data_IF_827553200480
#
_entry.id   IF_827553200480
#
_cell.length_a   1.000
_cell.length_b   1.000
_cell.length_c   1.000
_cell.angle_alpha   90.00
_cell.angle_beta   90.00
_cell.angle_gamma   90.00
#
_symmetry.space_group_name_H-M   'P 1'
#
loop_
_entity.id
_entity.type
_entity.pdbx_description
1 polymer ?
#
# COMPACT_ATOMS: atom_id res chain seq x y z
N UNK A 1 -70.52 8.43 -0.37
CA UNK A 1 -69.54 6.80 -0.79
C UNK A 1 -68.79 7.48 -2.22
N UNK A 2 -67.29 8.22 -1.78
CA UNK A 2 -66.50 8.95 -2.31
C UNK A 2 -65.13 7.94 -2.42
N UNK A 3 -64.87 7.21 -3.58
CA UNK A 3 -63.92 6.14 -3.13
C UNK A 3 -62.56 6.75 -4.48
N UNK A 4 -61.68 7.50 -3.13
CA UNK A 4 -60.60 7.89 -4.28
C UNK A 4 -59.26 7.13 -4.05
N UNK A 5 -59.54 6.28 -5.41
CA UNK A 5 -58.06 5.46 -5.50
C UNK A 5 -56.82 6.20 -5.58
N UNK A 6 -55.53 6.01 -4.87
CA UNK A 6 -54.74 6.15 -4.52
C UNK A 6 -53.88 5.39 -5.54
N UNK A 7 -53.24 6.08 -6.65
CA UNK A 7 -52.01 5.28 -7.35
C UNK A 7 -51.01 5.36 -6.97
N UNK A 8 -49.84 4.16 -6.25
CA UNK A 8 -48.64 4.22 -5.64
C UNK A 8 -47.88 3.78 -6.48
N UNK A 9 -47.09 5.45 -6.76
CA UNK A 9 -45.92 5.53 -7.60
C UNK A 9 -45.18 4.48 -7.02
N UNK A 10 -44.70 3.61 -7.69
CA UNK A 10 -43.44 2.81 -7.56
C UNK A 10 -42.18 3.38 -8.06
N UNK A 11 -41.50 4.28 -7.42
CA UNK A 11 -40.37 4.96 -7.64
C UNK A 11 -39.05 3.76 -8.00
N UNK A 12 -38.98 3.66 -9.27
CA UNK A 12 -37.80 2.78 -9.82
C UNK A 12 -36.99 3.49 -8.93
N UNK A 13 -36.09 2.78 -7.96
CA UNK A 13 -34.76 2.54 -7.69
C UNK A 13 -33.84 2.55 -8.44
N UNK A 14 -32.79 3.24 -8.73
CA UNK A 14 -31.98 3.42 -10.11
C UNK A 14 -30.69 2.28 -9.71
N UNK A 15 -31.01 1.38 -10.88
CA UNK A 15 -29.60 0.04 -10.61
C UNK A 15 -27.95 0.81 -10.16
N UNK A 16 -28.14 0.05 -8.87
CA UNK A 16 -26.73 0.85 -8.55
C UNK A 16 -25.30 -0.01 -9.25
N UNK A 17 -25.68 -0.43 -10.06
CA UNK A 17 -24.60 -0.74 -11.23
C UNK A 17 -23.95 0.44 -11.70
N UNK A 18 -22.74 0.49 -11.05
CA UNK A 18 -21.84 1.62 -11.60
C UNK A 18 -21.60 1.93 -13.34
N UNK A 19 -21.12 2.81 -14.03
CA UNK A 19 -21.24 3.07 -15.13
C UNK A 19 -20.09 2.15 -15.28
N UNK A 20 -20.44 1.13 -15.80
CA UNK A 20 -19.01 0.42 -16.29
C UNK A 20 -18.65 1.12 -17.85
N UNK A 21 -18.81 1.75 -18.95
CA UNK A 21 -18.30 2.28 -19.44
C UNK A 21 -17.43 4.04 -19.75
N UNK A 22 -17.16 4.06 -18.00
CA UNK A 22 -16.22 5.10 -18.10
C UNK A 22 -14.98 4.41 -17.70
N UNK A 23 -14.98 3.28 -17.19
CA UNK A 23 -13.37 2.59 -16.87
C UNK A 23 -12.78 1.74 -18.13
N UNK A 24 -13.57 1.62 -18.90
CA UNK A 24 -12.68 1.01 -20.26
C UNK A 24 -11.79 1.60 -20.83
N UNK A 25 -10.22 0.96 -20.65
CA UNK A 25 -9.51 1.07 -21.78
C UNK A 25 -8.83 2.39 -21.21
N UNK A 26 -8.98 3.98 -20.99
CA UNK A 26 -8.15 4.65 -21.01
C UNK A 26 -7.16 4.98 -19.60
N UNK A 27 -6.91 4.21 -18.82
CA UNK A 27 -6.01 4.34 -17.86
C UNK A 27 -4.66 3.39 -18.62
N UNK A 28 -4.93 2.49 -18.89
CA UNK A 28 -4.19 1.41 -19.64
C UNK A 28 -3.35 1.65 -21.08
N UNK A 29 -4.19 2.07 -21.70
CA UNK A 29 -3.71 2.39 -23.19
C UNK A 29 -2.90 4.04 -23.02
N UNK A 30 -3.25 4.60 -21.61
CA UNK A 30 -2.51 5.93 -21.78
C UNK A 30 -1.14 5.85 -20.80
N UNK A 31 -0.94 4.99 -20.02
CA UNK A 31 0.37 4.33 -19.40
C UNK A 31 0.99 3.53 -20.49
N UNK A 32 0.69 3.05 -21.08
CA UNK A 32 1.60 2.61 -22.99
C UNK A 32 2.20 3.51 -23.37
N UNK A 33 1.33 4.60 -23.83
CA UNK A 33 1.58 5.54 -24.71
C UNK A 33 2.67 6.22 -23.80
N UNK A 34 2.45 6.35 -22.44
CA UNK A 34 3.27 7.43 -21.55
C UNK A 34 4.42 6.90 -20.98
N UNK A 35 4.69 5.49 -21.36
CA UNK A 35 5.51 4.32 -21.01
C UNK A 35 6.95 4.66 -22.70
N UNK A 36 5.74 4.50 -23.49
CA UNK A 36 6.49 5.06 -25.09
C UNK A 36 7.21 6.24 -25.00
N UNK A 37 6.93 7.39 -24.44
CA UNK A 37 7.09 8.89 -24.35
C UNK A 37 8.81 8.30 -23.00
N UNK A 38 8.01 7.83 -22.22
CA UNK A 38 9.71 7.65 -21.46
C UNK A 38 11.13 6.83 -21.93
N UNK A 39 10.69 5.89 -22.98
CA UNK A 39 11.85 5.13 -24.09
C UNK A 39 12.56 6.31 -24.86
N UNK A 40 11.99 7.14 -25.55
CA UNK A 40 12.20 8.16 -26.14
C UNK A 40 13.14 8.48 -25.19
N UNK A 41 12.73 9.51 -24.06
CA UNK A 41 13.37 10.30 -23.06
C UNK A 41 15.00 9.50 -22.71
N UNK A 42 14.90 8.04 -22.57
CA UNK A 42 16.07 7.41 -22.38
C UNK A 42 16.74 6.87 -23.39
N UNK A 43 16.66 6.93 -24.76
CA UNK A 43 17.08 6.48 -25.87
C UNK A 43 17.81 8.20 -26.37
N UNK A 44 17.63 9.50 -25.81
CA UNK A 44 18.04 10.49 -25.74
C UNK A 44 19.04 10.51 -24.89
N UNK A 45 19.07 9.98 -24.13
CA UNK A 45 20.53 9.85 -22.74
C UNK A 45 21.57 9.14 -22.94
N UNK A 46 21.17 8.00 -23.82
CA UNK A 46 21.62 6.52 -24.66
C UNK A 46 22.76 7.47 -25.47
N UNK A 47 22.22 8.01 -25.63
CA UNK A 47 23.16 8.88 -26.86
C UNK A 47 24.01 9.68 -26.92
N UNK A 48 24.19 10.04 -25.43
CA UNK A 48 24.49 11.51 -24.95
C UNK A 48 25.64 10.95 -23.88
N UNK A 49 25.54 9.44 -23.23
CA UNK A 49 26.18 9.25 -22.06
C UNK A 49 26.41 8.07 -22.07
N UNK A 50 27.45 7.40 -21.16
CA UNK A 50 28.21 6.58 -21.26
C UNK A 50 27.18 4.92 -21.03
N UNK A 51 28.06 3.66 -21.49
CA UNK A 51 26.89 2.73 -21.40
C UNK A 51 26.50 2.46 -19.89
N UNK A 52 27.14 2.80 -18.78
CA UNK A 52 26.63 2.10 -17.43
C UNK A 52 25.47 3.24 -17.54
N UNK A 53 25.13 4.64 -17.77
CA UNK A 53 24.03 5.47 -17.65
C UNK A 53 22.96 4.47 -18.37
N UNK A 54 23.50 4.25 -19.39
CA UNK A 54 22.34 3.54 -20.82
C UNK A 54 21.44 2.39 -19.93
N UNK A 55 22.58 1.26 -19.08
CA UNK A 55 22.63 0.30 -18.27
C UNK A 55 20.86 0.36 -17.35
N UNK A 56 21.22 1.34 -16.86
CA UNK A 56 20.11 1.66 -15.38
C UNK A 56 19.15 2.57 -16.27
N UNK A 57 18.93 3.12 -16.78
CA UNK A 57 17.79 3.87 -17.23
C UNK A 57 16.94 3.00 -18.19
N UNK A 58 17.52 1.88 -19.06
CA UNK A 58 16.79 0.98 -19.57
C UNK A 58 16.34 0.14 -18.71
N UNK A 59 17.09 -0.82 -17.72
CA UNK A 59 16.20 -1.28 -16.48
C UNK A 59 15.24 -0.55 -16.06
N UNK A 60 14.90 0.29 -15.46
CA UNK A 60 13.53 1.09 -15.16
C UNK A 60 12.93 1.13 -16.14
N UNK A 61 13.06 1.58 -17.42
CA UNK A 61 12.14 1.24 -18.92
C UNK A 61 11.32 -0.17 -18.42
N UNK A 62 12.17 -1.52 -18.71
CA UNK A 62 11.82 -2.98 -19.00
C UNK A 62 10.99 -2.88 -17.71
N UNK A 63 10.80 -2.39 -16.36
CA UNK A 63 10.38 -2.90 -15.00
C UNK A 63 8.93 -2.26 -15.15
N UNK A 64 8.82 -1.07 -16.02
CA UNK A 64 7.41 -0.31 -16.14
C UNK A 64 6.31 -1.51 -17.27
N UNK A 65 7.76 -2.13 -18.22
CA UNK A 65 6.45 -2.78 -19.38
C UNK A 65 6.71 -3.91 -18.52
N UNK A 66 7.32 -4.86 -17.91
CA UNK A 66 6.98 -5.96 -17.12
C UNK A 66 5.81 -5.91 -16.34
N UNK A 67 5.86 -4.43 -15.59
CA UNK A 67 4.32 -4.33 -14.86
C UNK A 67 3.59 -4.74 -15.52
N UNK A 68 3.55 -3.22 -16.25
CA UNK A 68 1.93 -3.01 -17.17
C UNK A 68 1.64 -4.49 -17.95
N UNK A 69 2.90 -5.66 -18.49
CA UNK A 69 2.28 -6.90 -19.05
C UNK A 69 1.85 -7.74 -18.01
N UNK A 70 1.94 -7.20 -16.95
CA UNK A 70 2.04 -8.43 -15.39
C UNK A 70 0.32 -8.42 -15.23
N UNK A 71 0.22 -6.91 -14.79
CA UNK A 71 -1.02 -6.03 -14.47
C UNK A 71 -2.17 -6.26 -15.49
N UNK A 72 -2.01 -6.24 -16.72
CA UNK A 72 -2.37 -6.69 -18.16
C UNK A 72 -3.02 -8.42 -18.30
N UNK A 73 -2.37 -9.00 -17.92
CA UNK A 73 -2.40 -10.46 -18.18
C UNK A 73 -3.57 -11.04 -16.83
N UNK A 74 -2.92 -10.24 -15.59
CA UNK A 74 -4.15 -10.21 -14.74
C UNK A 74 -5.36 -10.17 -14.60
N UNK A 75 -5.38 -8.92 -15.38
CA UNK A 75 -6.56 -8.34 -15.59
C UNK A 75 -7.41 -8.96 -16.49
N UNK A 76 -7.38 -9.31 -17.49
CA UNK A 76 -7.75 -10.01 -18.80
C UNK A 76 -8.22 -11.74 -18.38
N UNK A 77 -7.54 -12.00 -17.12
CA UNK A 77 -7.86 -13.16 -16.21
C UNK A 77 -9.19 -13.24 -15.80
N UNK A 78 -9.63 -11.91 -15.54
CA UNK A 78 -10.46 -11.53 -14.21
C UNK A 78 -12.21 -11.08 -14.77
N UNK A 79 -12.90 -11.13 -13.98
CA UNK A 79 -14.07 -10.77 -14.12
C UNK A 79 -14.15 -8.92 -13.96
N UNK A 80 -14.62 -8.17 -14.30
CA UNK A 80 -14.22 -6.80 -14.30
C UNK A 80 -12.49 -6.32 -14.01
N UNK A 81 -11.94 -6.44 -15.25
CA UNK A 81 -9.99 -5.81 -15.14
C UNK A 81 -10.24 -4.67 -14.50
N UNK A 82 -10.70 -3.64 -14.89
CA UNK A 82 -10.32 -2.46 -14.27
C UNK A 82 -10.54 -1.95 -12.82
N UNK A 83 -11.54 -2.90 -11.82
CA UNK A 83 -11.62 -2.68 -10.84
C UNK A 83 -9.96 -3.85 -9.99
N UNK A 84 -9.91 -4.83 -10.45
CA UNK A 84 -8.80 -5.22 -10.17
C UNK A 84 -7.87 -4.81 -10.61
N UNK A 85 -7.28 -4.10 -11.67
CA UNK A 85 -5.92 -3.62 -11.89
C UNK A 85 -5.65 -2.66 -11.23
N UNK A 86 -6.73 -1.51 -10.76
CA UNK A 86 -6.24 -0.37 -10.11
C UNK A 86 -5.20 0.38 -9.38
N UNK A 87 -5.22 -0.52 -8.51
CA UNK A 87 -4.21 -0.24 -7.18
C UNK A 87 -2.75 -1.02 -8.12
N UNK A 88 -2.88 -1.41 -8.68
CA UNK A 88 -1.70 -2.35 -9.32
C UNK A 88 -0.99 -0.98 -10.54
N UNK A 89 -2.14 -0.62 -11.04
CA UNK A 89 -1.97 0.53 -12.40
C UNK A 89 -1.41 1.77 -11.40
N UNK A 90 -2.03 2.51 -10.45
CA UNK A 90 -1.77 3.54 -9.49
C UNK A 90 0.08 3.53 -9.61
N UNK A 91 0.12 2.31 -8.60
CA UNK A 91 1.52 2.47 -8.00
C UNK A 91 3.14 2.36 -10.08
N UNK A 92 2.79 1.66 -10.78
CA UNK A 92 3.04 1.47 -11.89
C UNK A 92 2.91 2.65 -12.20
N UNK A 93 2.09 3.83 -12.41
CA UNK A 93 1.85 5.11 -13.06
C UNK A 93 2.81 6.29 -12.28
N UNK A 94 2.71 5.83 -10.17
CA UNK A 94 3.77 6.17 -9.97
C UNK A 94 5.11 6.11 -9.89
N UNK A 95 5.71 5.09 -10.27
CA UNK A 95 6.65 4.75 -10.90
C UNK A 95 7.16 5.47 -11.77
N UNK A 96 6.43 5.65 -12.93
CA UNK A 96 6.55 6.15 -14.00
C UNK A 96 6.49 7.58 -14.20
N UNK A 97 5.93 7.98 -13.56
CA UNK A 97 6.01 9.72 -13.37
C UNK A 97 7.37 10.23 -12.53
N UNK A 98 7.83 9.19 -11.73
CA UNK A 98 8.90 9.21 -10.88
C UNK A 98 10.28 8.92 -11.85
N UNK A 99 10.65 8.19 -13.00
CA UNK A 99 11.19 7.67 -13.47
C UNK A 99 11.55 9.37 -14.61
N UNK A 100 10.29 9.83 -15.19
CA UNK A 100 10.15 10.51 -15.96
C UNK A 100 10.79 12.08 -15.41
N UNK A 101 10.58 11.95 -13.93
CA UNK A 101 11.13 12.98 -13.28
C UNK A 101 12.85 13.29 -13.09
N UNK A 102 12.94 12.07 -12.55
CA UNK A 102 14.60 11.91 -12.66
C UNK A 102 15.20 11.70 -13.51
N UNK A 103 14.93 11.20 -15.04
CA UNK A 103 15.46 11.71 -16.65
C UNK A 103 15.62 12.44 -16.64
N UNK A 104 14.67 13.06 -16.62
CA UNK A 104 14.69 14.66 -17.02
C UNK A 104 15.86 15.45 -16.21
N UNK A 105 15.64 15.42 -15.00
CA UNK A 105 17.05 16.11 -14.15
C UNK A 105 18.38 15.32 -14.16
N UNK A 106 18.71 14.09 -14.60
CA UNK A 106 19.48 14.00 -14.84
C UNK A 106 20.59 14.13 -16.59
N UNK A 107 19.70 14.71 -17.25
CA UNK A 107 19.81 15.29 -18.31
C UNK A 107 20.80 17.00 -18.16
N UNK A 108 20.20 17.08 -16.98
CA UNK A 108 21.01 18.74 -16.62
C UNK A 108 21.86 18.34 -15.64
N UNK A 109 22.17 17.34 -14.94
CA UNK A 109 23.38 16.89 -13.59
C UNK A 109 24.49 16.66 -14.81
N UNK A 110 24.93 17.11 -13.82
CA UNK A 110 26.93 16.85 -14.19
C UNK A 110 26.99 15.06 -13.06
N UNK A 111 28.13 14.59 -13.15
CA UNK A 111 28.98 13.90 -13.07
C UNK A 111 29.10 14.06 -12.02
N UNK A 112 29.19 13.16 -10.47
CA UNK A 112 29.15 11.95 -10.83
C UNK A 112 27.45 12.27 -9.76
N UNK A 113 26.59 13.41 -9.88
CA UNK A 113 25.40 13.58 -9.47
C UNK A 113 24.15 12.61 -10.26
N UNK A 114 24.16 12.90 -11.96
CA UNK A 114 23.97 11.94 -12.76
C UNK A 114 23.58 10.50 -12.39
N UNK A 115 24.77 9.62 -12.04
CA UNK A 115 25.09 8.87 -11.45
C UNK A 115 24.57 8.29 -10.38
N UNK A 116 24.68 8.97 -9.30
CA UNK A 116 23.30 8.40 -8.04
C UNK A 116 21.83 8.44 -8.68
N UNK A 117 21.34 9.28 -9.41
CA UNK A 117 20.23 10.06 -9.57
C UNK A 117 19.41 8.66 -10.00
N UNK A 118 20.69 7.79 -11.33
CA UNK A 118 19.84 6.91 -12.14
C UNK A 118 20.01 5.33 -11.27
N UNK A 119 21.02 5.47 -10.40
CA UNK A 119 21.11 4.43 -9.26
C UNK A 119 19.86 4.56 -8.45
N UNK A 120 19.70 5.27 -8.02
CA UNK A 120 18.02 5.54 -7.07
C UNK A 120 17.04 5.47 -7.80
N UNK A 121 16.95 5.68 -8.84
CA UNK A 121 15.70 5.56 -9.95
C UNK A 121 15.98 4.18 -10.02
N UNK A 122 17.04 3.19 -10.43
CA UNK A 122 16.84 1.74 -10.49
C UNK A 122 16.44 1.18 -9.25
N UNK A 123 17.22 1.43 -8.26
CA UNK A 123 16.75 0.63 -6.99
C UNK A 123 15.02 1.11 -6.25
N UNK A 124 14.52 2.41 -6.78
CA UNK A 124 13.08 2.91 -6.94
C UNK A 124 12.38 1.54 -7.41
N UNK A 125 13.05 0.94 -8.43
CA UNK A 125 12.26 -0.27 -9.54
C UNK A 125 11.54 -1.16 -8.52
N UNK A 126 12.67 -1.79 -7.66
CA UNK A 126 12.62 -2.84 -6.82
C UNK A 126 11.59 -3.01 -5.94
N UNK A 127 10.60 -1.15 -5.41
CA UNK A 127 9.86 -1.12 -5.09
C UNK A 127 8.62 -1.53 -5.54
N UNK A 128 8.66 -0.88 -7.01
CA UNK A 128 7.66 -1.39 -7.92
C UNK A 128 7.44 -3.22 -8.46
N UNK A 129 8.66 -3.91 -8.36
CA UNK A 129 8.77 -5.62 -8.43
C UNK A 129 8.19 -6.07 -7.04
N UNK A 130 8.03 -5.63 -5.78
CA UNK A 130 7.66 -5.94 -4.76
C UNK A 130 6.24 -5.64 -4.65
N UNK A 131 6.06 -4.77 -5.07
CA UNK A 131 4.34 -4.15 -4.81
C UNK A 131 3.50 -5.10 -5.99
N UNK A 132 4.19 -5.60 -7.11
CA UNK A 132 3.48 -6.20 -8.71
C UNK A 132 3.80 -8.03 -7.73
N UNK A 133 4.87 -8.13 -7.23
CA UNK A 133 4.84 -9.82 -6.81
C UNK A 133 3.83 -9.84 -5.54
N UNK A 134 3.34 -8.73 -4.85
CA UNK A 134 2.12 -8.84 -4.01
C UNK A 134 0.49 -8.87 -4.32
N UNK A 135 0.53 -8.21 -5.68
CA UNK A 135 -0.59 -8.15 -6.58
C UNK A 135 -0.60 -9.31 -6.96
N UNK A 136 0.51 -10.51 -7.67
CA UNK A 136 0.42 -11.45 -8.36
C UNK A 136 -0.50 -12.67 -7.57
N UNK A 137 0.54 -12.50 -5.76
CA UNK A 137 0.65 -13.45 -5.18
C UNK A 137 -1.81 -13.10 -4.81
N UNK A 138 -1.76 -12.29 -4.87
CA UNK A 138 -3.40 -12.29 -5.06
C UNK A 138 -4.31 -12.62 -5.61
N UNK A 139 -3.86 -12.29 -7.00
CA UNK A 139 -5.28 -12.69 -7.84
C UNK A 139 -6.06 -13.59 -8.02
N UNK A 140 -5.35 -15.08 -7.72
CA UNK A 140 -6.29 -16.05 -7.72
C UNK A 140 -7.70 -15.88 -6.62
N UNK A 141 -7.36 -14.85 -5.64
CA UNK A 141 -7.98 -15.03 -4.30
C UNK A 141 -9.21 -13.63 -4.95
N UNK A 142 -9.08 -13.28 -5.78
CA UNK A 142 -9.52 -11.70 -5.83
C UNK A 142 -10.66 -12.48 -7.10
N UNK A 143 -10.65 -13.33 -7.99
CA UNK A 143 -11.64 -13.21 -8.99
C UNK A 143 -13.06 -13.69 -8.30
N UNK A 144 -13.37 -14.37 -7.28
CA UNK A 144 -14.67 -14.28 -6.73
C UNK A 144 -15.17 -13.12 -5.98
N UNK A 145 -14.30 -12.36 -5.79
CA UNK A 145 -14.74 -11.32 -4.65
C UNK A 145 -14.88 -9.95 -5.68
N UNK A 146 -13.85 -9.55 -6.83
CA UNK A 146 -14.19 -8.56 -7.94
C UNK A 146 -15.64 -8.63 -8.16
N UNK A 147 -16.57 -9.05 -8.46
CA UNK A 147 -18.36 -9.69 -9.14
C UNK A 147 -18.49 -9.00 -8.26
N UNK A 148 -18.76 -9.26 -6.84
CA UNK A 148 -19.28 -8.72 -5.98
C UNK A 148 -19.70 -6.92 -5.82
N UNK A 149 -18.99 -6.53 -6.19
CA UNK A 149 -18.97 -4.83 -6.34
C UNK A 149 -18.78 -4.02 -5.26
N UNK A 150 -18.35 -2.91 -5.10
CA UNK A 150 -18.34 -1.92 -4.25
C UNK A 150 -16.45 -1.88 -4.20
N UNK A 151 -16.13 -0.32 -4.14
CA UNK A 151 -14.62 -0.70 -3.79
C UNK A 151 -14.63 1.28 -3.27
N UNK A 152 -14.66 1.96 -2.31
CA UNK A 152 -14.28 3.03 -2.21
C UNK A 152 -13.09 3.32 -1.11
N UNK A 153 -11.73 3.51 -1.19
CA UNK A 153 -10.39 3.84 -0.45
C UNK A 153 -9.52 3.77 -1.62
N UNK A 154 -8.65 5.25 -1.44
CA UNK A 154 -8.44 5.97 -2.26
C UNK A 154 -7.30 6.64 -1.98
N UNK A 155 -5.85 6.10 -2.03
CA UNK A 155 -4.37 6.90 -1.30
C UNK A 155 -3.96 6.78 -2.78
N UNK A 156 -3.43 7.75 -2.32
CA UNK A 156 -1.67 8.35 -3.43
C UNK A 156 -1.37 7.02 -3.32
N UNK A 157 -0.14 6.74 -4.51
CA UNK A 157 0.86 5.78 -4.13
C UNK A 157 1.89 6.28 -4.26
N UNK A 158 2.51 6.73 -3.34
CA UNK A 158 3.93 8.48 -3.14
C UNK A 158 4.93 7.86 -2.80
N UNK A 159 5.20 6.21 -2.66
CA UNK A 159 6.52 5.93 -1.85
C UNK A 159 7.62 6.19 -2.50
N UNK A 160 7.77 6.18 -3.81
CA UNK A 160 8.83 6.94 -4.67
C UNK A 160 9.15 8.73 -4.38
N UNK A 161 7.89 9.04 -4.39
CA UNK A 161 8.17 10.58 -4.19
C UNK A 161 9.11 10.53 -3.12
N UNK A 162 8.49 10.25 -1.84
CA UNK A 162 8.83 9.91 -0.55
C UNK A 162 10.49 9.57 -0.24
N UNK A 163 10.63 8.61 -0.96
CA UNK A 163 12.34 8.17 -0.52
C UNK A 163 12.86 9.61 -1.64
N UNK A 164 12.42 9.79 -2.95
CA UNK A 164 13.36 10.74 -3.24
C UNK A 164 13.68 12.33 -2.29
N UNK A 165 12.45 12.58 -1.64
CA UNK A 165 12.49 13.58 -0.63
C UNK A 165 13.36 13.10 0.25
N UNK A 166 13.83 12.58 0.69
CA UNK A 166 14.24 12.12 1.58
C UNK A 166 16.00 11.99 1.48
N UNK A 167 16.28 11.22 -0.31
CA UNK A 167 17.57 11.02 -0.67
C UNK A 167 17.91 12.02 -1.51
N UNK A 168 17.17 13.07 -1.28
CA UNK A 168 17.84 14.81 -1.60
C UNK A 168 19.00 14.90 -2.14
N UNK A 169 19.46 14.62 -0.88
CA UNK A 169 20.82 15.23 -0.45
C UNK A 169 21.92 14.68 -1.23
N UNK A 170 22.00 13.52 -1.81
CA UNK A 170 22.40 12.79 -2.73
C UNK A 170 22.88 13.57 -3.99
N UNK A 171 21.68 14.43 -4.18
CA UNK A 171 21.74 14.99 -5.74
C UNK A 171 22.30 16.69 -5.52
N UNK A 172 23.10 16.36 -4.29
CA UNK A 172 24.01 17.73 -4.11
C UNK A 172 25.61 17.14 -4.62
N UNK A 173 26.51 18.30 -5.48
CA UNK A 173 27.95 17.84 -6.21
C UNK A 173 28.67 17.59 -5.28
N UNK A 174 28.07 18.16 -3.95
CA UNK A 174 29.73 17.85 -2.41
C UNK A 174 29.08 16.99 -1.62
N UNK A 175 27.72 15.91 -2.05
CA UNK A 175 27.86 14.67 -1.70
C UNK A 175 28.50 13.52 -1.70
N UNK A 176 29.35 12.87 -1.00
CA UNK A 176 29.96 11.54 -1.04
C UNK A 176 29.71 9.97 -0.64
N UNK A 177 28.27 10.49 0.02
CA UNK A 177 27.41 9.38 0.52
C UNK A 177 27.11 8.30 -0.96
N UNK A 178 27.35 7.17 -0.29
CA UNK A 178 26.58 5.93 -1.18
C UNK A 178 24.98 5.82 -1.25
N UNK A 179 24.63 5.74 -2.36
CA UNK A 179 22.85 5.78 -2.78
C UNK A 179 22.59 4.43 -2.69
N UNK A 180 23.03 3.31 -2.42
CA UNK A 180 22.92 2.11 -1.96
C UNK A 180 22.48 2.17 -1.07
N UNK A 181 23.78 2.46 0.47
CA UNK A 181 23.53 2.50 1.54
C UNK A 181 22.78 3.77 1.81
N UNK A 182 21.85 4.55 1.23
CA UNK A 182 21.26 5.56 1.71
C UNK A 182 20.02 5.12 1.57
N UNK A 183 19.76 4.45 -0.10
CA UNK A 183 18.54 3.93 0.02
C UNK A 183 17.94 2.93 1.23
N UNK A 184 19.04 1.94 1.52
CA UNK A 184 18.35 0.98 1.91
C UNK A 184 17.88 1.54 3.77
N UNK A 185 18.55 2.78 3.76
CA UNK A 185 18.38 3.56 5.05
C UNK A 185 16.98 4.28 5.17
N UNK A 186 16.16 4.70 3.86
CA UNK A 186 15.67 5.42 3.45
C UNK A 186 14.28 5.12 4.44
N UNK A 187 13.66 5.90 5.21
CA UNK A 187 12.39 5.50 6.25
C UNK A 187 11.17 5.07 5.29
N UNK A 188 11.36 5.69 4.34
CA UNK A 188 9.93 5.28 2.95
C UNK A 188 10.25 4.15 2.37
N UNK A 189 12.09 3.71 2.03
CA UNK A 189 11.68 2.80 1.50
C UNK A 189 11.56 1.54 2.53
N UNK A 190 12.52 1.49 4.01
CA UNK A 190 12.08 0.75 5.03
C UNK A 190 10.56 0.66 5.46
N UNK A 191 9.74 1.44 5.48
CA UNK A 191 8.31 1.23 5.54
C UNK A 191 7.28 0.54 4.88
N UNK A 192 7.98 0.95 3.47
CA UNK A 192 7.12 -0.01 2.17
C UNK A 192 7.63 -1.23 2.56
N UNK A 193 8.47 -1.60 2.64
CA UNK A 193 9.34 -2.97 2.70
C UNK A 193 8.47 -3.67 3.91
N UNK A 194 8.45 -2.69 5.09
CA UNK A 194 7.30 -3.43 6.14
C UNK A 194 5.91 -4.03 5.69
N UNK A 195 5.38 -2.86 4.80
CA UNK A 195 4.12 -3.12 4.35
C UNK A 195 3.87 -4.03 3.48
N UNK A 196 5.03 -4.62 2.99
CA UNK A 196 4.77 -5.90 1.73
C UNK A 196 5.00 -6.66 2.76
N UNK A 197 6.26 -7.04 3.84
CA UNK A 197 6.43 -8.11 4.83
C UNK A 197 4.99 -8.28 5.31
N UNK A 198 3.95 -7.16 5.49
CA UNK A 198 2.35 -7.83 6.36
C UNK A 198 2.17 -8.44 5.67
N UNK A 199 2.01 -7.91 4.02
CA UNK A 199 0.78 -8.53 2.99
C UNK A 199 1.55 -10.28 2.90
N UNK A 200 2.77 -10.24 2.55
CA UNK A 200 3.24 -11.52 2.40
C UNK A 200 2.80 -12.99 3.38
N UNK A 201 3.15 -12.44 4.66
CA UNK A 201 3.23 -13.22 5.71
C UNK A 201 1.72 -13.45 5.93
N UNK A 202 0.59 -12.25 5.39
CA UNK A 202 -0.80 -12.44 5.65
C UNK A 202 -0.99 -13.99 4.61
N UNK A 203 -0.49 -13.60 3.64
CA UNK A 203 -0.97 -14.76 2.56
C UNK A 203 -0.21 -16.22 2.92
N UNK A 204 1.25 -16.32 3.52
CA UNK A 204 2.24 -17.28 4.16
C UNK A 204 1.36 -17.77 5.61
N UNK A 205 0.76 -17.32 6.04
CA UNK A 205 -0.24 -18.05 7.13
C UNK A 205 -1.53 -18.86 5.95
N UNK A 206 -2.01 -17.88 5.57
CA UNK A 206 -3.15 -18.83 4.56
C UNK A 206 -2.55 -20.20 4.10
N UNK A 207 -1.79 -20.12 3.29
CA UNK A 207 -0.79 -21.38 2.65
C UNK A 207 -0.64 -22.36 3.43
N UNK A 208 -0.01 -21.98 4.71
CA UNK A 208 0.25 -22.95 5.54
C UNK A 208 -0.88 -23.62 6.16
N UNK A 209 -2.06 -22.97 6.58
CA UNK A 209 -3.28 -23.13 7.40
C UNK A 209 -4.07 -23.97 6.41
N UNK A 210 -3.95 -23.72 5.23
CA UNK A 210 -4.69 -25.10 3.99
C UNK A 210 -4.32 -26.10 4.00
N UNK A 211 -2.52 -25.96 3.48
CA UNK A 211 -1.91 -26.94 3.58
C UNK A 211 -2.05 -28.34 4.68
N UNK A 212 -2.54 -27.61 5.98
CA UNK A 212 -2.56 -28.45 6.65
C UNK A 212 -4.25 -29.09 7.55
N UNK A 213 -4.97 -28.55 6.37
CA UNK A 213 -6.52 -28.79 6.59
C UNK A 213 -6.95 -27.70 6.65
N UNK A 214 -6.39 -27.12 7.69
CA UNK A 214 -7.27 -25.42 8.00
C UNK A 214 -8.19 -24.83 7.15
N UNK A 215 -8.88 -24.07 8.04
CA UNK A 215 -9.44 -22.73 7.35
C UNK A 215 -8.32 -21.61 7.33
N UNK A 216 -8.70 -20.67 6.31
CA UNK A 216 -7.73 -19.15 6.52
C UNK A 216 -8.27 -18.53 7.34
N UNK A 217 -6.73 -18.39 7.83
CA UNK A 217 -7.21 -17.34 9.05
C UNK A 217 -7.50 -16.01 8.34
N UNK A 218 -7.06 -15.61 7.69
CA UNK A 218 -6.84 -14.39 7.07
C UNK A 218 -7.87 -14.35 5.90
N UNK A 219 -9.23 -13.95 5.91
CA UNK A 219 -10.15 -14.32 4.60
C UNK A 219 -9.94 -13.38 3.84
N UNK A 220 -9.72 -13.76 2.33
CA UNK A 220 -9.41 -12.46 1.33
C UNK A 220 -11.45 -11.82 1.35
N UNK A 221 -11.09 -10.30 1.29
CA UNK A 221 -12.33 -9.51 1.07
C UNK A 221 -11.98 -8.18 -0.48
N UNK A 222 -12.95 -7.86 -1.10
CA UNK A 222 -12.29 -6.69 -1.16
C UNK A 222 -11.41 -5.84 -1.18
N UNK A 223 -11.69 -5.37 0.45
CA UNK A 223 -10.52 -4.59 1.18
C UNK A 223 -9.74 -4.74 1.37
N UNK A 224 -8.96 -5.93 1.69
CA UNK A 224 -7.80 -7.02 1.74
C UNK A 224 -7.11 -6.79 0.95
N UNK A 225 -7.59 -6.94 -0.31
CA UNK A 225 -6.69 -6.28 -2.11
C UNK A 225 -6.21 -4.98 -1.82
N UNK A 226 -7.04 -3.85 -1.38
CA UNK A 226 -6.86 -2.68 -1.57
C UNK A 226 -5.65 -1.89 -0.42
N UNK A 227 -5.86 -3.26 0.56
CA UNK A 227 -5.20 -2.77 2.06
C UNK A 227 -3.65 -3.53 1.25
N UNK A 228 -3.43 -4.15 0.58
CA UNK A 228 -2.35 -4.79 0.07
C UNK A 228 -1.30 -4.15 -0.53
N UNK A 229 -1.86 -2.98 -1.83
CA UNK A 229 -1.57 -2.19 -2.40
C UNK A 229 -1.34 -0.96 -2.48
N UNK A 230 -1.90 -0.27 -0.66
CA UNK A 230 -1.82 0.68 -0.39
C UNK A 230 -0.37 0.94 1.18
N UNK A 231 -1.04 -0.41 1.72
CA UNK A 231 0.47 -0.48 2.52
C UNK A 231 1.71 -0.51 2.30
N UNK A 232 1.79 -1.20 1.11
CA UNK A 232 3.42 -1.20 -0.15
C UNK A 232 3.54 -0.13 -0.49
N UNK A 233 2.40 0.57 -0.85
CA UNK A 233 2.85 2.19 -1.79
C UNK A 233 2.65 3.76 -1.46
N UNK A 234 1.80 3.71 -0.21
CA UNK A 234 1.42 4.57 0.74
C UNK A 234 2.56 5.32 1.92
N UNK A 235 3.24 5.94 2.09
CA UNK A 235 3.62 6.52 2.85
C UNK A 235 3.26 7.77 4.01
N UNK A 236 2.85 7.35 5.16
CA UNK A 236 2.02 8.57 6.14
C UNK A 236 2.81 9.84 5.73
N UNK A 237 2.06 11.12 5.17
CA UNK A 237 2.92 12.56 4.85
C UNK A 237 1.98 13.39 6.28
N UNK A 238 0.79 12.74 6.43
CA UNK A 238 -0.42 13.87 7.27
C UNK A 238 -1.19 12.62 7.53
N UNK A 239 -2.31 13.17 8.74
CA UNK A 239 -2.95 12.31 9.35
C UNK A 239 -4.42 11.27 8.13
N UNK A 240 -4.39 12.03 7.08
CA UNK A 240 -5.12 11.65 6.48
C UNK A 240 -4.88 10.21 5.55
N UNK A 241 -3.56 10.13 5.12
CA UNK A 241 -2.51 9.35 4.64
C UNK A 241 -2.71 8.14 5.57
N UNK A 242 -1.97 8.84 6.76
CA UNK A 242 -2.12 7.75 8.23
C UNK A 242 -3.54 7.08 8.60
N UNK A 243 -4.10 7.66 8.59
CA UNK A 243 -5.88 6.94 8.35
C UNK A 243 -6.34 5.97 7.65
N UNK A 244 -5.80 6.03 6.16
CA UNK A 244 -6.13 4.73 5.28
C UNK A 244 -4.96 4.44 5.51
N UNK A 245 -3.77 3.99 6.15
CA UNK A 245 -3.14 2.94 6.27
C UNK A 245 -3.16 2.37 7.72
N UNK A 246 -4.09 3.04 8.63
CA UNK A 246 -4.79 2.22 9.71
C UNK A 246 -5.95 1.55 9.59
N UNK A 247 -7.07 1.79 8.79
CA UNK A 247 -8.08 1.07 7.86
C UNK A 247 -7.38 -0.14 6.79
N UNK A 248 -6.33 -0.04 6.28
CA UNK A 248 -5.88 -0.95 5.56
C UNK A 248 -5.12 -2.23 6.23
N UNK A 249 -4.63 -1.83 7.28
CA UNK A 249 -4.28 -3.02 8.69
C UNK A 249 -5.50 -3.70 9.27
N UNK A 250 -6.55 -2.58 9.82
CA UNK A 250 -8.13 -2.72 10.20
C UNK A 250 -8.50 -4.13 9.37
N UNK A 251 -8.87 -3.29 8.51
CA UNK A 251 -9.58 -4.31 6.91
C UNK A 251 -8.55 -6.22 7.04
N UNK A 252 -7.61 -5.97 6.49
CA UNK A 252 -6.38 -6.89 6.22
C UNK A 252 -6.45 -7.49 7.59
N UNK A 253 -5.99 -7.23 8.97
CA UNK A 253 -6.03 -7.72 10.11
C UNK A 253 -7.02 -8.20 10.74
N UNK A 254 -7.64 -7.29 11.23
CA UNK A 254 -8.82 -7.43 12.40
C UNK A 254 -10.17 -7.99 11.61
N UNK A 255 -10.75 -7.35 10.71
CA UNK A 255 -11.60 -7.66 10.01
C UNK A 255 -11.63 -9.23 8.95
N UNK A 256 -10.17 -9.11 8.54
CA UNK A 256 -9.52 -10.80 7.84
C UNK A 256 -9.82 -11.66 8.53
N UNK A 257 -9.57 -11.46 10.29
CA UNK A 257 -9.21 -12.16 10.98
C UNK A 257 -10.74 -12.82 11.65
N UNK A 258 -11.79 -12.45 10.79
CA UNK A 258 -13.37 -12.70 11.49
C UNK A 258 -13.23 -11.78 12.91
N UNK A 259 -12.83 -10.26 13.00
CA UNK A 259 -13.34 -9.59 14.24
C UNK A 259 -12.48 -10.05 15.06
N UNK A 260 -11.50 -10.37 14.84
CA UNK A 260 -9.96 -10.94 15.89
C UNK A 260 -10.54 -12.30 16.34
N UNK A 261 -11.64 -13.10 15.98
CA UNK A 261 -11.99 -14.38 16.53
C UNK A 261 -10.69 -15.19 16.22
N UNK A 262 -10.26 -15.58 14.94
CA UNK A 262 -9.47 -16.85 14.96
C UNK A 262 -8.22 -16.20 15.08
N UNK A 263 -7.56 -15.04 15.53
CA UNK A 263 -6.27 -14.77 16.35
C UNK A 263 -6.39 -15.15 17.78
N UNK A 264 -7.56 -14.15 18.17
CA UNK A 264 -8.23 -15.24 20.14
C UNK A 264 -7.76 -16.39 20.27
N UNK A 265 -8.85 -17.44 19.41
CA UNK A 265 -8.06 -18.87 19.59
C UNK A 265 -6.71 -19.48 19.88
N UNK A 266 -5.95 -18.79 19.56
CA UNK A 266 -4.57 -18.85 18.89
C UNK A 266 -3.26 -18.09 20.10
N UNK A 267 -3.68 -16.91 20.11
CA UNK A 267 -2.49 -15.98 21.01
C UNK A 267 -3.92 -15.34 21.81
N UNK A 268 -2.41 -15.34 23.28
CA UNK A 268 -2.72 -14.37 24.38
C UNK A 268 -3.83 -12.96 24.28
N UNK A 269 -4.09 -12.98 24.79
CA UNK A 269 -4.42 -10.94 24.90
C UNK A 269 -2.95 -10.12 24.83
N UNK A 270 -2.11 -10.39 25.26
CA UNK A 270 -0.67 -9.45 25.37
C UNK A 270 -0.20 -9.46 24.03
N UNK A 271 -0.39 -10.83 23.18
CA UNK A 271 0.14 -11.06 22.31
C UNK A 271 -0.73 -10.18 21.22
N UNK A 272 -1.99 -9.85 21.48
CA UNK A 272 -2.95 -8.99 20.65
C UNK A 272 -2.83 -7.77 20.61
N UNK A 273 -2.09 -6.98 21.60
CA UNK A 273 -1.88 -5.66 21.20
C UNK A 273 -1.39 -4.71 20.22
N UNK A 274 -0.80 -5.22 19.45
CA UNK A 274 -0.44 -4.65 17.88
C UNK A 274 -2.60 -4.58 17.30
N UNK A 275 -3.03 -5.58 17.30
CA UNK A 275 -4.42 -5.39 17.01
C UNK A 275 -5.21 -4.68 17.73
N UNK A 276 -5.25 -4.49 19.22
CA UNK A 276 -6.19 -3.53 19.60
C UNK A 276 -5.73 -2.32 19.35
N UNK A 277 -3.94 -1.73 19.18
CA UNK A 277 -4.24 -0.95 18.74
C UNK A 277 -4.12 0.03 17.38
N UNK A 278 -4.23 -1.43 16.61
CA UNK A 278 -4.84 -0.13 15.02
C UNK A 278 -6.49 -0.63 15.39
N UNK A 279 -7.39 -1.04 15.76
CA UNK A 279 -8.49 -0.99 16.45
C UNK A 279 -9.02 0.39 17.24
N UNK A 280 -8.41 0.72 18.08
CA UNK A 280 -8.48 2.21 18.85
C UNK A 280 -7.93 3.23 17.84
N UNK A 281 -6.90 2.84 17.36
CA UNK A 281 -6.71 4.14 16.38
C UNK A 281 -7.46 4.13 15.21
N UNK A 282 -8.11 2.98 14.58
CA UNK A 282 -9.43 3.24 13.61
C UNK A 282 -10.42 4.30 14.34
N UNK A 283 -10.93 3.84 15.53
CA UNK A 283 -12.12 4.25 16.01
C UNK A 283 -12.09 5.86 16.31
N UNK A 284 -10.23 6.28 17.10
CA UNK A 284 -10.05 7.52 16.53
C UNK A 284 -9.80 8.33 15.63
N UNK A 285 -10.10 7.87 14.79
CA UNK A 285 -10.39 8.47 12.81
C UNK A 285 -11.49 8.60 12.71
N UNK A 286 -12.61 7.83 13.14
CA UNK A 286 -13.85 7.49 12.31
C UNK A 286 -15.00 8.22 13.18
N UNK A 287 -14.47 9.24 13.90
CA UNK A 287 -15.87 9.54 14.55
C UNK A 287 -16.56 8.75 15.65
N UNK A 288 -16.03 7.48 15.84
CA UNK A 288 -16.30 6.65 16.65
C UNK A 288 -16.36 6.79 18.71
N UNK A 289 -15.53 8.17 18.41
CA UNK A 289 -14.90 8.84 19.55
C UNK A 289 -15.94 9.81 19.82
N UNK A 290 -16.67 10.25 19.59
CA UNK A 290 -17.73 11.58 19.94
C UNK A 290 -19.02 10.87 20.55
N UNK A 291 -19.26 9.93 20.90
CA UNK A 291 -20.08 8.97 20.82
C UNK A 291 -19.69 8.52 22.39
N UNK A 292 -21.14 8.64 23.21
CA UNK A 292 -20.90 8.17 24.48
C UNK A 292 -20.67 9.08 25.74
N UNK A 293 -20.75 8.69 26.53
CA UNK A 293 -20.68 9.63 28.31
C UNK A 293 -19.22 10.39 28.05
N UNK A 294 -19.01 11.10 28.21
CA UNK A 294 -18.14 12.57 28.15
C UNK A 294 -16.95 11.62 28.86
N UNK A 295 -17.21 10.82 29.89
CA UNK A 295 -16.10 10.82 30.78
C UNK A 295 -15.33 9.63 30.02
N UNK A 296 -16.09 8.38 29.21
CA UNK A 296 -15.57 7.71 28.41
C UNK A 296 -15.01 8.05 27.02
N UNK A 297 -15.25 9.19 26.30
CA UNK A 297 -14.51 10.17 25.61
C UNK A 297 -13.68 10.64 25.96
N UNK A 298 -13.57 11.50 27.17
CA UNK A 298 -12.25 11.52 27.68
C UNK A 298 -11.02 10.55 27.95
N UNK A 299 -11.30 9.56 28.31
CA UNK A 299 -10.78 8.18 28.29
C UNK A 299 -10.01 7.88 27.06
N UNK A 300 -10.84 7.76 26.34
CA UNK A 300 -10.69 7.11 24.87
C UNK A 300 -9.49 7.94 24.05
N UNK A 301 -9.98 9.88 24.34
CA UNK A 301 -8.88 10.23 23.46
C UNK A 301 -7.56 10.68 24.49
N UNK A 302 -7.40 10.05 25.52
CA UNK A 302 -6.31 10.38 26.93
C UNK A 302 -5.57 9.06 26.22
N UNK A 303 -6.35 7.79 25.90
CA UNK A 303 -5.64 6.31 25.21
C UNK A 303 -5.13 7.04 24.24
N UNK A 304 -5.92 7.26 23.22
CA UNK A 304 -5.21 7.31 21.73
C UNK A 304 -4.32 8.55 21.53
N UNK A 305 -3.75 9.27 22.96
CA UNK A 305 -3.01 10.30 22.86
C UNK A 305 -1.51 9.78 23.03
N UNK A 306 -1.79 8.99 24.44
CA UNK A 306 -0.72 7.67 24.87
C UNK A 306 -0.64 6.52 23.54
N UNK A 307 -0.94 6.16 22.95
CA UNK A 307 -1.16 5.23 21.15
C UNK A 307 -0.15 5.85 20.89
N UNK A 308 -0.49 7.26 20.53
CA UNK A 308 0.39 8.53 19.38
C UNK A 308 2.18 8.77 20.19
N UNK A 309 2.28 9.16 21.71
CA UNK A 309 3.38 9.02 22.19
C UNK A 309 4.46 7.52 22.18
N UNK A 310 3.86 6.03 21.83
CA UNK A 310 4.16 5.08 21.71
C UNK A 310 4.89 4.81 20.17
N UNK A 311 3.88 5.55 19.51
CA UNK A 311 4.24 5.07 18.05
C UNK A 311 5.20 6.11 17.64
N UNK A 312 5.50 7.33 18.13
CA UNK A 312 6.32 8.49 17.64
C UNK A 312 6.81 9.32 18.53
N UNK A 313 6.69 8.97 19.65
CA UNK A 313 7.79 9.93 20.51
C UNK A 313 7.38 11.32 20.94
N UNK A 314 5.46 12.09 20.48
CA UNK A 314 4.76 12.65 20.99
C UNK A 314 3.09 12.80 20.64
N UNK A 315 2.27 13.07 21.53
CA UNK A 315 0.99 13.33 21.75
C UNK A 315 0.66 13.69 20.00
N UNK A 316 -0.69 12.84 19.50
CA UNK A 316 -1.36 13.14 18.09
C UNK A 316 -0.59 14.25 17.34
N UNK A 317 0.82 13.82 15.92
CA UNK A 317 1.63 15.04 15.37
C UNK A 317 0.48 15.94 14.77
N UNK A 318 0.86 17.36 14.62
CA UNK A 318 0.24 17.87 13.88
C UNK A 318 0.04 17.64 12.70
N UNK A 319 -0.84 18.18 11.85
CA UNK A 319 -1.00 17.93 10.87
C UNK A 319 0.23 18.45 9.63
N UNK A 320 1.07 19.20 9.88
CA UNK A 320 2.71 19.30 9.06
C UNK A 320 3.34 18.54 9.54
N UNK A 321 3.39 17.43 10.29
CA UNK A 321 4.27 17.08 11.36
C UNK A 321 4.71 15.48 10.38
N UNK A 322 5.01 15.56 8.70
CA UNK A 322 5.16 14.84 7.87
C UNK A 322 6.13 13.72 8.59
N UNK A 323 7.41 14.03 9.31
CA UNK A 323 8.14 13.01 9.62
C UNK A 323 7.86 12.12 10.92
N UNK A 324 6.82 12.70 11.64
CA UNK A 324 6.04 12.20 13.09
C UNK A 324 5.07 11.34 12.38
N UNK A 325 4.74 11.65 11.02
CA UNK A 325 3.51 10.40 11.05
C UNK A 325 4.14 9.30 10.11
N UNK A 326 5.42 9.69 9.53
CA UNK A 326 6.11 7.79 8.99
C UNK A 326 6.38 7.38 9.99
N UNK A 327 7.33 8.07 11.01
CA UNK A 327 7.88 7.73 12.07
C UNK A 327 6.49 6.52 12.81
N UNK A 328 5.10 7.04 13.04
CA UNK A 328 3.77 6.30 13.60
C UNK A 328 3.48 5.23 12.62
N UNK A 329 3.57 5.41 11.35
CA UNK A 329 3.49 4.21 10.04
C UNK A 329 4.41 3.01 10.50
N UNK A 330 5.65 3.56 10.46
CA UNK A 330 6.84 2.49 10.55
C UNK A 330 6.88 2.04 11.74
N UNK A 331 6.73 2.50 12.99
CA UNK A 331 6.33 1.38 14.01
C UNK A 331 5.25 0.53 14.03
N UNK A 332 3.72 1.14 13.36
CA UNK A 332 2.97 0.74 13.49
C UNK A 332 2.71 -0.81 12.44
N UNK A 333 3.61 -0.66 11.04
CA UNK A 333 3.84 -1.34 10.22
C UNK A 333 4.31 -2.76 11.22
N UNK A 334 5.52 -2.34 12.08
CA UNK A 334 6.86 -2.86 12.37
C UNK A 334 6.24 -4.45 13.93
N UNK A 335 5.19 -3.43 14.50
CA UNK A 335 4.38 -4.46 15.10
C UNK A 335 3.21 -5.53 14.62
N UNK A 336 2.74 -5.08 13.68
CA UNK A 336 1.87 -5.77 12.78
C UNK A 336 2.60 -6.87 12.21
N UNK A 337 4.27 -6.77 12.10
CA UNK A 337 4.84 -7.97 11.58
C UNK A 337 5.40 -8.83 12.37
N UNK A 338 5.56 -8.29 13.77
CA UNK A 338 5.67 -9.43 15.00
C UNK A 338 4.30 -9.97 15.34
N UNK A 339 3.59 -9.57 15.06
CA UNK A 339 2.10 -9.59 15.38
C UNK A 339 1.93 -11.29 14.72
N UNK A 340 2.30 -11.14 12.93
CA UNK A 340 1.91 -11.84 11.74
C UNK A 340 3.63 -13.11 12.57
N UNK A 341 4.34 -12.90 13.06
CA UNK A 341 5.58 -13.65 12.97
C UNK A 341 4.78 -15.01 13.84
N UNK A 342 3.71 -14.25 15.19
CA UNK A 342 3.32 -15.14 16.25
C UNK A 342 2.66 -15.85 15.76
N UNK A 343 1.77 -15.51 14.77
CA UNK A 343 0.39 -16.06 14.36
C UNK A 343 1.09 -17.06 13.34
N UNK A 344 2.22 -16.67 12.35
CA UNK A 344 2.85 -17.57 11.85
C UNK A 344 3.35 -19.15 12.10
N UNK A 345 3.73 -18.83 13.82
CA UNK A 345 4.33 -19.88 14.46
C UNK A 345 3.07 -20.66 14.98
N UNK A 346 2.41 -19.71 15.47
CA UNK A 346 1.30 -21.07 16.04
C UNK A 346 0.33 -21.61 14.84
N UNK A 347 0.36 -21.01 13.53
CA UNK A 347 0.07 -21.83 12.65
C UNK A 347 0.59 -23.11 12.21
N UNK A 348 1.99 -22.76 12.04
CA UNK A 348 2.98 -24.16 11.81
C UNK A 348 3.09 -25.45 12.57
N UNK A 349 2.27 -24.78 14.28
CA UNK A 349 2.59 -25.82 15.30
C UNK A 349 3.82 -25.60 16.42
N UNK A 350 4.48 -24.89 15.87
CA UNK A 350 6.01 -24.38 16.42
C UNK A 350 4.80 -23.46 18.36
N UNK A 351 5.59 -23.65 19.10
CA UNK A 351 5.25 -23.04 20.45
C UNK A 351 5.53 -21.09 20.44
N UNK A 352 4.77 -20.89 20.47
CA UNK A 352 4.70 -18.99 20.05
C UNK A 352 5.31 -18.62 21.54
N UNK A 353 5.67 -19.33 22.85
CA UNK A 353 7.04 -19.12 23.75
C UNK A 353 8.29 -19.32 23.53
N UNK A 354 8.56 -19.52 22.04
CA UNK A 354 9.95 -19.69 21.48
C UNK A 354 10.86 -19.21 20.75
N UNK A 355 9.62 -17.61 20.78
CA UNK A 355 10.43 -16.84 19.66
C UNK A 355 10.21 -15.66 20.33
#
# INVERSE_FOLDING_TARGET
MSSTCTRKHQERRPDPRPDLNLLKGCDFERLLEQQVQLREIVEALLRTYSVSIGDLAMQSIQRVGDSLAGIRAISDALPYPELAAEPALRVARAYLDFCRRQFRNAEADEEPVRLRRLTITDLAGSLLDSSQALWEMQAPALAPLVAAGVMTMTAPANVFAEANRQLAYLYRSDSDADPVEAFERCDAVATSTQGSTVVSLVYEINEIGASSGGADIFKPTNKNLRASGLLSSTIATDEESFAYIVDALYFLLYEGSGYAKRLTDKLSDENLEPLWLIKRLRSGFRHDLDHGDQRDVRRKRHQLGEDFVDLCGQARPAAAAAAAWRAAQGELLRRAVELLHLVLGATAGTDPSSV
#
